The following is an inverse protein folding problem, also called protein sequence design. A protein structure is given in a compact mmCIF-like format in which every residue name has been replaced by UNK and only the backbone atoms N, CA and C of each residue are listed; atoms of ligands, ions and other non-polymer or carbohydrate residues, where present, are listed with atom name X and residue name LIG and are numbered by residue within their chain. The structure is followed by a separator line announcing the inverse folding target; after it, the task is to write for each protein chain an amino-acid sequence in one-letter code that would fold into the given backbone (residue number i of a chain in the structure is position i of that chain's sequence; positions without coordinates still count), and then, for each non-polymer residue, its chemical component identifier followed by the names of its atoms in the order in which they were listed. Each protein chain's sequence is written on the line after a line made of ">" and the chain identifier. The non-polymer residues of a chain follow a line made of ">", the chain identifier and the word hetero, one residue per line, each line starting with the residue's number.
data_IF_063214915654
#
_entry.id   IF_063214915654
#
_cell.length_a   1.000
_cell.length_b   1.000
_cell.length_c   1.000
_cell.angle_alpha   90.00
_cell.angle_beta   90.00
_cell.angle_gamma   90.00
#
_symmetry.space_group_name_H-M   'P 1'
#
loop_
_entity.id
_entity.type
_entity.pdbx_description
1 polymer ?
#
# COMPACT_ATOMS: atom_id res chain seq x y z
N UNK A 1 13.58 -0.47 -32.78
CA UNK A 1 13.22 -0.07 -31.35
C UNK A 1 12.88 -0.90 -30.16
N UNK A 2 14.28 -0.99 -29.19
CA UNK A 2 14.34 -1.05 -28.12
C UNK A 2 13.52 -0.52 -27.25
N UNK A 3 12.34 -1.53 -26.63
CA UNK A 3 11.31 -0.99 -25.83
C UNK A 3 12.05 -1.14 -24.46
N UNK A 4 13.33 -0.66 -24.11
CA UNK A 4 14.00 -0.47 -22.60
C UNK A 4 12.77 0.92 -21.50
N UNK A 5 11.67 0.95 -21.94
CA UNK A 5 10.74 1.72 -20.65
C UNK A 5 11.23 1.53 -19.90
N UNK A 6 12.07 2.63 -18.64
CA UNK A 6 12.57 2.20 -17.85
C UNK A 6 11.05 1.71 -16.81
N UNK A 7 11.38 0.55 -16.41
CA UNK A 7 10.10 0.53 -15.34
C UNK A 7 9.39 1.59 -14.44
N UNK A 8 8.65 2.65 -14.67
CA UNK A 8 7.99 3.59 -14.27
C UNK A 8 6.85 2.88 -13.15
N UNK A 9 7.56 2.26 -12.36
CA UNK A 9 6.93 1.61 -11.08
C UNK A 9 6.44 2.65 -10.26
N UNK A 10 4.77 2.67 -10.72
CA UNK A 10 3.69 3.12 -10.12
C UNK A 10 4.33 2.99 -8.29
N UNK A 11 5.69 3.89 -7.92
CA UNK A 11 5.26 3.61 -6.19
C UNK A 11 4.04 4.71 -5.41
N UNK A 12 3.66 3.86 -4.61
CA UNK A 12 2.65 4.35 -3.68
C UNK A 12 3.45 4.56 -2.19
N UNK A 13 2.65 5.24 -1.14
CA UNK A 13 3.24 5.44 -0.46
C UNK A 13 2.10 4.74 1.13
N UNK A 14 2.70 4.12 2.14
CA UNK A 14 2.47 3.31 3.27
C UNK A 14 1.27 4.44 4.19
N UNK A 15 0.10 3.79 3.97
CA UNK A 15 -0.69 4.58 5.30
C UNK A 15 -0.12 4.98 6.61
N UNK A 16 0.12 4.26 6.83
CA UNK A 16 0.49 3.68 8.83
C UNK A 16 2.18 4.62 8.70
N UNK A 17 3.02 4.03 7.92
CA UNK A 17 4.67 4.48 8.11
C UNK A 17 5.19 5.16 7.07
N UNK A 18 4.21 5.92 6.18
CA UNK A 18 4.88 6.82 5.43
C UNK A 18 6.04 6.12 4.37
N UNK A 19 6.42 4.99 3.90
CA UNK A 19 7.44 4.20 3.27
C UNK A 19 6.82 4.39 1.62
N UNK A 20 7.77 4.56 0.81
CA UNK A 20 7.74 4.36 -0.51
C UNK A 20 7.29 2.89 -0.38
N UNK A 21 6.52 2.18 -1.38
CA UNK A 21 6.15 0.80 -2.05
C UNK A 21 6.18 0.68 -3.37
N UNK A 22 6.55 0.06 -3.89
CA UNK A 22 6.34 -0.15 -5.37
C UNK A 22 4.69 -0.79 -5.44
N UNK A 23 3.93 -0.23 -6.46
CA UNK A 23 2.62 -0.48 -6.63
C UNK A 23 2.20 -2.69 -6.54
N UNK A 24 3.42 -3.10 -7.20
CA UNK A 24 2.90 -4.29 -7.38
C UNK A 24 3.10 -5.28 -5.81
N UNK A 25 4.34 -4.28 -4.69
CA UNK A 25 4.19 -4.95 -3.41
C UNK A 25 3.38 -4.36 -2.63
N UNK A 26 2.22 -3.24 -3.06
CA UNK A 26 1.87 -2.60 -2.29
C UNK A 26 0.20 -3.85 -2.01
N UNK A 27 -0.19 -3.87 -0.42
CA UNK A 27 -1.58 -4.65 -0.61
C UNK A 27 -2.74 -3.46 -0.50
N UNK A 28 -3.46 -4.21 -1.68
CA UNK A 28 -4.77 -3.46 -1.67
C UNK A 28 -6.08 -4.57 -1.56
N UNK A 29 -6.90 -4.52 -0.51
CA UNK A 29 -7.94 -5.04 -0.27
C UNK A 29 -8.74 -5.22 -1.48
N UNK A 30 -9.07 -6.22 -2.99
CA UNK A 30 -10.16 -6.11 -3.36
C UNK A 30 -11.66 -5.42 -2.39
N UNK A 31 -12.44 -5.11 -2.06
CA UNK A 31 -13.73 -4.42 -1.64
C UNK A 31 -13.75 -3.13 -0.84
N UNK A 32 -12.67 -2.31 -0.73
CA UNK A 32 -12.69 -1.28 -0.06
C UNK A 32 -13.38 0.26 -1.43
N UNK A 33 -14.15 0.92 -1.00
CA UNK A 33 -14.23 1.91 -2.12
C UNK A 33 -13.27 3.05 -1.88
N UNK A 34 -12.18 3.01 -0.80
CA UNK A 34 -10.85 3.38 -0.78
C UNK A 34 -9.72 2.51 -0.49
N UNK A 35 -9.22 2.66 -1.55
CA UNK A 35 -7.81 1.76 -1.48
C UNK A 35 -6.73 2.33 -0.98
N UNK A 36 -6.45 1.77 0.45
CA UNK A 36 -5.61 2.31 1.02
C UNK A 36 -4.30 1.02 1.19
N UNK A 37 -2.81 1.89 0.97
CA UNK A 37 -1.92 0.71 0.49
C UNK A 37 -0.81 0.50 2.04
N UNK A 38 -0.87 -0.64 1.64
CA UNK A 38 0.40 -1.20 2.89
C UNK A 38 1.28 -1.52 2.56
N UNK A 39 2.88 -1.43 3.18
CA UNK A 39 4.02 -1.74 3.02
C UNK A 39 4.30 -3.13 3.46
N UNK A 40 3.22 -3.86 3.81
CA UNK A 40 3.37 -4.99 4.59
C UNK A 40 2.25 -5.47 5.78
N UNK A 41 1.65 -6.34 6.16
CA UNK A 41 0.80 -7.01 7.03
C UNK A 41 0.81 -6.45 8.47
N UNK A 42 2.60 -6.06 9.03
CA UNK A 42 2.26 -5.14 10.17
C UNK A 42 1.74 -3.83 10.44
N UNK A 43 1.78 -3.28 9.31
CA UNK A 43 0.83 -2.09 8.73
C UNK A 43 -0.20 -2.12 8.88
N UNK A 44 -0.65 -2.95 8.14
CA UNK A 44 -2.16 -3.37 8.35
C UNK A 44 -2.88 -4.11 9.31
N UNK A 45 -2.20 -4.43 10.19
CA UNK A 45 -2.68 -4.71 11.67
C UNK A 45 -2.36 -3.79 13.05
N UNK A 46 -1.60 -3.07 12.80
CA UNK A 46 -1.45 -1.74 13.39
C UNK A 46 -2.88 -0.69 13.26
N UNK A 47 -3.18 -0.44 11.58
CA UNK A 47 -4.25 -0.14 10.95
C UNK A 47 -5.58 -0.48 11.28
N UNK A 48 -5.94 -2.26 11.54
CA UNK A 48 -6.78 -2.73 12.15
C UNK A 48 -6.97 -2.49 13.39
N UNK A 49 -5.85 -2.65 14.03
CA UNK A 49 -6.06 -2.15 15.91
C UNK A 49 -6.36 -0.76 16.04
N UNK A 50 -5.94 0.11 15.32
CA UNK A 50 -6.59 1.58 16.21
C UNK A 50 -7.73 1.55 15.07
N UNK A 51 -7.98 1.32 13.91
CA UNK A 51 -9.85 1.12 13.69
C UNK A 51 -10.76 0.65 14.47
N UNK A 52 -10.50 -0.45 15.52
CA UNK A 52 -11.13 -1.05 16.09
C UNK A 52 -11.07 -0.84 17.40
N UNK A 53 -10.09 0.13 17.55
CA UNK A 53 -9.89 1.04 19.05
C UNK A 53 -10.59 2.08 18.88
N UNK A 54 -11.11 2.88 17.82
CA UNK A 54 -11.89 4.11 17.70
C UNK A 54 -13.33 3.59 17.77
N UNK A 55 -13.65 2.73 18.00
CA UNK A 55 -15.16 2.53 18.27
C UNK A 55 -15.40 2.34 20.20
#
# INVERSE_FOLDING_TARGET
>A
MNANAPNTASCTTCCVCCKEIPLDAAFTPEGAEYVEHFCGLDCYERFQARAKAAT
#
